data_IF_888454613897
#
_entry.id   IF_888454613897
#
_cell.length_a   1.000
_cell.length_b   1.000
_cell.length_c   1.000
_cell.angle_alpha   90.00
_cell.angle_beta   90.00
_cell.angle_gamma   90.00
#
_symmetry.space_group_name_H-M   'P 1'
#
loop_
_entity.id
_entity.type
_entity.pdbx_description
1 polymer ?
#
# COMPACT_ATOMS: atom_id res chain seq x y z
N UNK A 1 -4.46 -32.30 10.78
CA UNK A 1 -4.87 -30.74 11.48
C UNK A 1 -3.71 -30.35 10.90
N UNK A 2 -4.53 -28.45 10.32
CA UNK A 2 -3.18 -27.73 10.02
C UNK A 2 -2.48 -27.49 11.14
N UNK A 3 -2.61 -27.66 12.80
CA UNK A 3 -2.32 -27.40 13.82
C UNK A 3 -0.58 -28.88 14.05
N UNK A 4 -1.03 -29.77 12.71
CA UNK A 4 0.40 -30.83 12.87
C UNK A 4 1.25 -30.60 12.06
N UNK A 5 1.34 -29.12 11.68
CA UNK A 5 2.03 -28.62 10.43
C UNK A 5 2.78 -27.35 11.38
N UNK A 6 3.91 -27.93 12.18
CA UNK A 6 4.91 -27.28 12.73
C UNK A 6 6.36 -26.78 11.93
N UNK A 7 6.49 -27.39 10.83
CA UNK A 7 7.80 -27.06 9.81
C UNK A 7 6.89 -26.35 8.94
N UNK A 8 5.32 -25.30 8.55
CA UNK A 8 4.93 -25.09 7.58
C UNK A 8 6.36 -23.51 7.74
N UNK A 9 6.08 -23.03 6.82
CA UNK A 9 6.72 -21.68 6.17
C UNK A 9 5.90 -21.07 5.35
N UNK A 10 5.59 -21.40 4.28
CA UNK A 10 4.41 -20.69 3.47
C UNK A 10 3.16 -21.30 3.72
N UNK A 11 2.28 -20.75 3.59
CA UNK A 11 0.71 -21.11 3.23
C UNK A 11 0.17 -20.11 2.32
N UNK A 12 -0.48 -20.98 0.91
CA UNK A 12 -0.95 -20.38 0.25
C UNK A 12 -2.01 -21.14 -0.30
N UNK A 13 -3.47 -20.00 -0.30
CA UNK A 13 -4.99 -20.47 -1.17
C UNK A 13 -4.84 -19.39 -2.07
N UNK A 14 -4.71 -20.36 -3.22
CA UNK A 14 -5.33 -19.39 -4.27
C UNK A 14 -6.78 -20.02 -5.03
N UNK A 15 -7.37 -19.10 -5.82
CA UNK A 15 -8.62 -18.85 -6.72
C UNK A 15 -9.40 -19.98 -5.98
N UNK A 16 -9.97 -19.80 -4.58
CA UNK A 16 -10.46 -20.22 -3.49
C UNK A 16 -11.74 -19.87 -3.02
N UNK A 17 -12.57 -20.91 -2.71
CA UNK A 17 -13.44 -20.03 -1.54
C UNK A 17 -13.52 -20.33 -0.36
N UNK A 18 -13.21 -19.57 0.93
CA UNK A 18 -12.98 -20.27 2.60
C UNK A 18 -14.59 -19.95 2.71
N UNK A 19 -15.21 -20.79 3.01
CA UNK A 19 -16.66 -21.59 3.50
C UNK A 19 -16.42 -20.72 5.02
N UNK A 20 -15.20 -21.72 5.89
CA UNK A 20 -15.44 -21.93 7.00
C UNK A 20 -13.88 -21.67 7.42
N UNK A 21 -13.42 -21.22 8.16
CA UNK A 21 -12.30 -21.33 8.97
C UNK A 21 -11.70 -20.77 10.27
N UNK A 22 -12.51 -21.83 11.31
CA UNK A 22 -12.68 -21.12 12.59
C UNK A 22 -11.62 -20.97 13.62
N UNK A 23 -12.01 -20.88 14.78
CA UNK A 23 -10.63 -20.63 15.69
C UNK A 23 -9.97 -22.11 16.09
N UNK A 24 -10.40 -23.16 16.08
CA UNK A 24 -9.46 -24.16 16.33
C UNK A 24 -8.42 -24.73 15.23
N UNK A 25 -8.39 -24.10 14.12
CA UNK A 25 -7.69 -24.19 12.84
C UNK A 25 -7.08 -22.80 12.68
N UNK A 26 -6.86 -21.96 13.72
CA UNK A 26 -6.12 -20.64 13.47
C UNK A 26 -4.41 -21.05 13.48
N UNK A 27 -3.91 -20.35 13.01
CA UNK A 27 -2.76 -19.62 12.88
C UNK A 27 -2.03 -19.36 14.48
N UNK A 28 -1.48 -19.98 14.89
CA UNK A 28 -0.57 -19.42 16.31
C UNK A 28 0.85 -19.65 16.27
N UNK A 29 1.43 -18.97 17.34
CA UNK A 29 2.75 -19.18 16.98
C UNK A 29 3.06 -20.23 17.86
N UNK A 30 1.94 -21.04 18.47
CA UNK A 30 2.50 -22.55 19.31
C UNK A 30 2.20 -23.28 18.18
N UNK A 31 1.36 -23.81 17.39
CA UNK A 31 1.70 -24.89 16.73
C UNK A 31 2.49 -24.09 14.86
N UNK A 32 2.48 -23.45 14.84
CA UNK A 32 3.60 -22.67 13.18
C UNK A 32 4.51 -21.73 13.40
N UNK A 33 5.29 -21.90 14.38
CA UNK A 33 6.69 -21.12 14.68
C UNK A 33 7.34 -20.88 13.86
N UNK A 34 7.28 -21.16 12.56
CA UNK A 34 8.30 -20.77 11.35
C UNK A 34 7.35 -20.71 10.33
N UNK A 35 6.11 -20.12 10.34
CA UNK A 35 5.30 -19.29 9.10
C UNK A 35 5.75 -18.13 8.62
N UNK A 36 6.22 -18.25 7.78
CA UNK A 36 6.81 -16.29 6.89
C UNK A 36 6.00 -15.92 6.20
N UNK A 37 5.37 -17.01 5.54
CA UNK A 37 4.49 -16.47 4.52
C UNK A 37 3.14 -17.07 4.54
N UNK A 38 2.12 -15.67 4.07
CA UNK A 38 0.65 -15.97 3.94
C UNK A 38 0.37 -15.51 2.74
N UNK A 39 -0.23 -16.42 1.47
CA UNK A 39 -1.32 -15.61 0.75
C UNK A 39 -2.31 -16.12 0.10
N UNK A 40 -3.11 -15.06 0.45
CA UNK A 40 -4.59 -15.33 -0.50
C UNK A 40 -4.88 -14.32 -1.42
N UNK A 41 -5.07 -15.63 -2.27
CA UNK A 41 -5.36 -15.15 -3.92
C UNK A 41 -6.17 -15.35 -4.41
N UNK A 42 -7.12 -14.30 -5.44
CA UNK A 42 -8.25 -14.56 -5.84
C UNK A 42 -8.90 -15.49 -4.90
N UNK A 43 -9.49 -14.96 -3.68
CA UNK A 43 -9.93 -16.02 -2.47
C UNK A 43 -11.14 -15.35 -2.36
N UNK A 44 -12.19 -15.80 -2.19
CA UNK A 44 -13.68 -15.56 -1.68
C UNK A 44 -14.19 -15.93 -0.17
N UNK A 45 -14.00 -14.99 0.36
CA UNK A 45 -13.93 -15.32 1.74
C UNK A 45 -15.75 -15.00 2.46
N UNK A 46 -16.04 -16.23 3.28
CA UNK A 46 -17.59 -15.47 3.90
C UNK A 46 -17.94 -13.90 4.33
N UNK A 47 -18.90 -13.31 3.55
CA UNK A 47 -18.84 -12.18 4.18
C UNK A 47 -18.17 -11.14 3.60
N UNK A 48 -17.23 -11.70 3.39
CA UNK A 48 -15.83 -10.55 3.10
C UNK A 48 -15.16 -10.61 4.20
N UNK A 49 -15.49 -11.00 5.50
CA UNK A 49 -14.53 -10.65 6.53
C UNK A 49 -13.23 -11.44 6.50
N UNK A 50 -12.12 -11.07 7.61
CA UNK A 50 -11.15 -11.60 7.92
C UNK A 50 -11.20 -13.07 8.49
N UNK A 51 -11.18 -14.30 8.03
CA UNK A 51 -11.57 -15.50 8.93
C UNK A 51 -11.19 -15.39 9.99
N UNK A 52 -11.75 -16.24 11.06
CA UNK A 52 -11.47 -16.27 12.26
C UNK A 52 -9.97 -17.06 12.71
N UNK A 53 -9.95 -17.87 11.65
CA UNK A 53 -8.32 -18.75 12.00
C UNK A 53 -7.02 -17.61 11.97
N UNK A 54 -7.50 -16.17 10.97
CA UNK A 54 -6.23 -15.55 11.23
C UNK A 54 -6.50 -14.73 12.42
N UNK A 55 -7.54 -13.83 13.10
CA UNK A 55 -7.30 -13.64 14.41
C UNK A 55 -7.17 -14.06 15.75
N UNK A 56 -6.29 -15.25 15.60
CA UNK A 56 -5.91 -15.36 17.11
C UNK A 56 -4.92 -14.65 17.71
N UNK A 57 -4.83 -14.29 19.42
CA UNK A 57 -4.35 -12.73 19.67
C UNK A 57 -2.55 -13.29 20.13
N UNK A 58 -2.48 -14.65 19.40
CA UNK A 58 -0.39 -15.02 19.23
C UNK A 58 -0.40 -15.67 17.60
N UNK A 59 -0.78 -14.87 16.62
CA UNK A 59 -0.33 -14.93 15.57
C UNK A 59 1.43 -15.52 15.46
N UNK A 60 1.56 -16.00 14.56
CA UNK A 60 3.30 -16.30 14.80
C UNK A 60 3.91 -14.89 14.38
N UNK A 61 4.52 -14.71 15.04
CA UNK A 61 5.63 -13.19 14.92
C UNK A 61 6.54 -13.53 13.59
N UNK A 62 7.10 -14.97 13.60
CA UNK A 62 7.56 -15.23 12.17
C UNK A 62 7.28 -14.52 10.83
N UNK A 63 5.78 -14.11 10.56
CA UNK A 63 5.05 -13.86 9.72
C UNK A 63 5.46 -12.52 9.49
N UNK A 64 6.34 -12.62 7.77
CA UNK A 64 6.94 -11.19 7.81
C UNK A 64 6.07 -11.24 6.42
N UNK A 65 5.72 -11.88 5.94
CA UNK A 65 4.86 -11.25 4.48
C UNK A 65 3.78 -12.27 4.20
N UNK A 66 2.68 -11.23 4.33
CA UNK A 66 1.04 -11.25 4.47
C UNK A 66 0.91 -10.74 3.17
N UNK A 67 0.11 -11.36 2.22
CA UNK A 67 -0.44 -10.99 0.50
C UNK A 67 -1.87 -11.33 0.19
N UNK A 68 -2.75 -10.81 0.68
CA UNK A 68 -4.13 -10.79 -0.01
C UNK A 68 -4.36 -9.77 -1.19
N UNK A 69 -4.02 -10.70 -2.13
CA UNK A 69 -4.71 -9.96 -3.49
C UNK A 69 -5.79 -10.45 -4.60
N UNK A 70 -7.01 -9.82 -4.64
CA UNK A 70 -8.15 -10.07 -5.72
C UNK A 70 -9.16 -10.85 -4.99
N UNK A 71 -9.66 -10.23 -3.81
CA UNK A 71 -10.47 -10.89 -2.65
C UNK A 71 -12.15 -9.71 -2.63
N UNK A 72 -12.52 -10.21 -1.80
CA UNK A 72 -13.61 -9.55 -1.23
C UNK A 72 -13.72 -9.05 0.40
N UNK A 73 -12.65 -8.90 0.64
CA UNK A 73 -12.53 -8.56 2.29
C UNK A 73 -12.57 -6.99 2.05
N UNK A 74 -13.58 -6.65 2.89
CA UNK A 74 -13.66 -5.18 3.08
C UNK A 74 -13.56 -4.04 4.59
N UNK A 75 -13.27 -5.25 5.70
CA UNK A 75 -12.67 -4.77 6.61
C UNK A 75 -11.96 -6.00 7.53
N UNK A 76 -11.33 -4.74 8.59
CA UNK A 76 -10.20 -5.95 9.37
C UNK A 76 -11.06 -5.93 10.68
N UNK A 77 -10.37 -6.62 11.58
CA UNK A 77 -11.07 -6.88 13.25
C UNK A 77 -10.39 -5.25 13.84
N UNK A 78 -11.34 -4.72 14.36
CA UNK A 78 -10.17 -3.40 15.03
C UNK A 78 -9.21 -3.65 16.00
N UNK A 79 -8.50 -4.95 16.71
CA UNK A 79 -7.83 -4.92 17.43
C UNK A 79 -6.87 -5.86 16.41
N UNK A 80 -6.68 -5.83 15.21
CA UNK A 80 -5.67 -6.40 14.26
C UNK A 80 -4.28 -5.93 15.22
N UNK A 81 -4.23 -4.66 14.98
CA UNK A 81 -2.49 -4.57 15.67
C UNK A 81 -1.98 -5.17 16.55
N UNK A 82 -2.87 -5.64 17.32
CA UNK A 82 -2.49 -6.45 18.74
C UNK A 82 -1.82 -7.91 18.79
N UNK A 83 -2.52 -8.19 17.41
CA UNK A 83 -2.56 -9.73 17.03
C UNK A 83 -1.72 -10.10 15.83
N UNK A 84 -1.70 -9.43 14.98
CA UNK A 84 -0.59 -9.03 13.77
C UNK A 84 0.88 -8.57 14.26
N UNK A 85 1.70 -9.18 13.41
CA UNK A 85 2.81 -8.70 13.55
C UNK A 85 3.34 -7.06 13.20
N UNK A 86 4.30 -6.36 13.37
CA UNK A 86 4.33 -5.32 13.60
C UNK A 86 5.17 -4.59 12.16
N UNK A 87 5.79 -5.47 11.89
CA UNK A 87 7.02 -5.35 11.49
C UNK A 87 6.56 -6.17 9.51
N UNK A 88 5.82 -6.33 9.62
CA UNK A 88 5.61 -7.46 8.23
C UNK A 88 5.18 -6.58 7.40
N UNK A 89 5.40 -7.26 5.96
CA UNK A 89 4.85 -6.79 5.05
C UNK A 89 2.90 -6.66 4.97
N UNK A 90 2.91 -6.01 4.47
CA UNK A 90 1.14 -6.55 4.35
C UNK A 90 0.31 -5.21 3.06
N UNK A 91 0.00 -6.57 1.95
CA UNK A 91 -0.54 -5.98 0.84
C UNK A 91 -1.92 -6.77 0.79
N UNK A 92 -3.03 -6.14 0.78
CA UNK A 92 -4.67 -6.35 0.84
C UNK A 92 -4.62 -5.54 -0.44
N UNK A 93 -4.68 -5.90 -1.52
CA UNK A 93 -4.88 -5.29 -3.30
C UNK A 93 -6.33 -6.23 -3.69
N UNK A 94 -6.11 -5.26 -4.75
CA UNK A 94 -7.39 -5.04 -5.38
C UNK A 94 -8.94 -6.01 -4.50
N UNK A 95 -8.65 -5.62 -3.52
CA UNK A 95 -9.80 -6.24 -2.38
C UNK A 95 -11.37 -4.98 -2.37
N UNK A 96 -11.94 -4.87 -1.54
CA UNK A 96 -13.19 -3.95 -0.93
C UNK A 96 -12.78 -3.19 0.05
N UNK A 97 -12.16 -2.74 0.75
CA UNK A 97 -11.86 -1.71 1.18
C UNK A 97 -12.07 -0.13 0.62
N UNK A 98 -13.38 0.65 1.65
CA UNK A 98 -13.42 2.08 1.34
C UNK A 98 -12.58 2.93 1.71
N UNK A 99 -12.48 2.79 2.77
CA UNK A 99 -11.27 3.50 3.80
C UNK A 99 -10.02 2.21 4.18
N UNK A 100 -9.18 3.08 5.02
CA UNK A 100 -7.83 2.09 5.55
C UNK A 100 -7.79 1.99 6.61
N UNK A 101 -8.34 0.57 7.14
CA UNK A 101 -8.24 0.24 8.57
C UNK A 101 -8.30 1.18 9.77
N UNK A 102 -8.08 1.52 10.92
CA UNK A 102 -8.13 2.24 12.00
C UNK A 102 -7.44 1.13 12.40
N UNK A 103 -6.98 -0.30 12.30
CA UNK A 103 -6.19 -1.02 12.63
C UNK A 103 -4.91 -1.29 11.67
N UNK A 104 -4.66 -0.64 10.70
CA UNK A 104 -3.77 -0.95 9.65
C UNK A 104 -2.81 0.27 10.19
N UNK A 105 -3.60 1.51 10.63
CA UNK A 105 -2.81 2.73 10.94
C UNK A 105 -2.26 2.37 12.02
N UNK A 106 -3.06 1.87 13.04
CA UNK A 106 -2.59 1.51 14.57
C UNK A 106 -0.74 0.20 14.06
N UNK A 107 -1.06 -0.69 14.01
CA UNK A 107 0.08 -1.22 13.18
C UNK A 107 1.08 -1.14 12.70
N UNK A 108 0.76 0.06 11.62
CA UNK A 108 1.83 1.08 11.31
C UNK A 108 3.22 -0.43 10.20
N UNK A 109 2.50 -1.47 9.47
CA UNK A 109 3.67 -2.61 8.83
C UNK A 109 4.76 -1.61 8.07
N UNK A 110 5.60 -2.52 8.14
CA UNK A 110 6.69 -1.86 7.64
C UNK A 110 6.66 -1.55 5.79
N UNK A 111 6.30 -2.23 5.05
CA UNK A 111 5.29 -2.31 3.54
C UNK A 111 3.76 -2.11 3.90
N UNK A 112 2.87 -1.47 2.98
CA UNK A 112 1.73 -1.30 3.34
C UNK A 112 0.89 -1.10 1.60
N UNK A 113 0.58 -1.77 1.03
CA UNK A 113 -0.10 -1.97 -0.10
C UNK A 113 -1.72 -2.31 -0.05
N UNK A 114 -2.39 -1.17 -0.42
CA UNK A 114 -3.77 -0.98 -0.28
C UNK A 114 -4.43 -0.70 -1.74
N UNK A 115 -3.50 -1.11 -2.79
CA UNK A 115 -3.87 -0.64 -4.35
C UNK A 115 -5.18 -1.31 -4.75
N UNK A 116 -5.85 -0.76 -5.75
CA UNK A 116 -7.05 -1.31 -6.44
C UNK A 116 -8.36 -1.60 -5.45
N UNK A 117 -8.13 -0.71 -4.52
CA UNK A 117 -8.82 -0.92 -3.52
C UNK A 117 -9.76 0.82 -4.03
N UNK A 118 -11.01 0.61 -3.80
CA UNK A 118 -12.19 2.29 -3.87
C UNK A 118 -11.82 2.65 -2.58
N UNK A 119 -10.99 3.53 -2.75
CA UNK A 119 -10.14 4.05 -0.73
C UNK A 119 -9.89 5.53 -1.85
N UNK A 120 -10.67 6.23 -1.04
CA UNK A 120 -10.56 8.18 -1.14
C UNK A 120 -9.81 8.75 -0.84
N UNK A 121 -9.12 8.58 0.25
CA UNK A 121 -8.26 9.33 1.48
C UNK A 121 -7.28 8.35 2.53
N UNK A 122 -6.20 9.17 2.47
CA UNK A 122 -4.97 8.20 3.57
C UNK A 122 -5.12 9.07 4.57
N UNK A 123 -4.65 8.21 6.05
CA UNK A 123 -4.74 9.14 7.07
C UNK A 123 -3.00 9.22 6.97
N UNK A 124 -3.24 10.67 7.97
CA UNK A 124 -1.85 11.40 8.26
C UNK A 124 -0.70 10.25 8.85
N UNK A 125 -1.12 9.86 9.78
CA UNK A 125 -0.90 9.10 10.60
C UNK A 125 0.05 7.97 9.89
N UNK A 126 0.01 7.28 8.63
CA UNK A 126 0.67 6.16 8.28
C UNK A 126 2.08 7.42 7.41
N UNK A 127 2.15 8.60 7.20
CA UNK A 127 2.97 9.43 6.74
C UNK A 127 3.85 9.64 7.72
N UNK A 128 3.10 9.63 9.40
CA UNK A 128 4.43 10.03 10.31
C UNK A 128 4.84 9.28 11.55
N UNK A 129 4.16 7.90 10.98
CA UNK A 129 4.87 6.49 11.56
C UNK A 129 6.22 6.58 11.51
N UNK A 130 7.24 6.13 11.92
CA UNK A 130 8.83 5.56 12.19
C UNK A 130 8.90 3.90 11.64
N UNK A 131 7.48 3.22 11.41
CA UNK A 131 7.75 1.98 10.80
C UNK A 131 7.29 2.06 9.56
N UNK A 132 6.68 2.93 9.15
CA UNK A 132 6.21 2.52 7.65
C UNK A 132 7.31 3.29 6.65
N UNK A 133 7.44 2.40 5.91
CA UNK A 133 8.87 2.56 4.97
C UNK A 133 8.40 2.83 3.51
N UNK A 134 7.23 1.73 3.05
CA UNK A 134 6.70 1.89 1.81
C UNK A 134 5.43 1.80 1.64
N UNK A 135 4.75 2.57 0.93
CA UNK A 135 3.42 2.42 0.92
C UNK A 135 2.79 2.58 -0.81
N UNK A 136 1.77 1.89 -1.11
CA UNK A 136 1.23 1.53 -2.31
C UNK A 136 -0.16 1.91 -2.49
N UNK A 137 -0.82 2.96 -2.79
CA UNK A 137 -2.25 3.11 -3.05
C UNK A 137 -2.62 3.30 -4.83
N UNK A 138 -2.22 2.73 -5.43
CA UNK A 138 -2.09 2.61 -6.80
C UNK A 138 -3.90 1.96 -7.20
N UNK A 139 -3.98 2.87 -8.12
CA UNK A 139 -5.31 2.67 -8.76
C UNK A 139 -6.31 3.00 -7.53
N UNK A 140 -6.61 3.91 -7.14
CA UNK A 140 -7.34 3.64 -6.00
C UNK A 140 -7.91 4.72 -6.25
N UNK A 141 -9.29 5.82 -5.18
CA UNK A 141 -10.11 6.93 -5.28
C UNK A 141 -9.27 8.16 -5.28
N UNK A 142 -7.98 8.27 -4.55
CA UNK A 142 -7.49 9.12 -3.87
C UNK A 142 -7.01 10.24 -4.95
N UNK A 143 -7.18 11.31 -4.89
CA UNK A 143 -7.04 12.85 -5.40
C UNK A 143 -6.12 13.85 -4.54
N UNK A 144 -5.83 13.89 -3.62
CA UNK A 144 -5.41 14.57 -2.62
C UNK A 144 -4.47 13.38 -1.72
N UNK A 145 -3.24 13.87 -1.44
CA UNK A 145 -2.61 13.23 0.20
C UNK A 145 -3.44 13.79 1.22
N UNK A 146 -3.00 13.71 2.61
CA UNK A 146 -3.74 14.57 3.78
C UNK A 146 -3.05 16.00 3.93
N UNK A 147 -3.83 17.22 4.12
CA UNK A 147 -2.98 17.85 4.25
C UNK A 147 -2.46 18.46 5.23
N UNK A 148 -2.32 17.77 6.50
CA UNK A 148 -1.98 18.39 7.67
C UNK A 148 -0.81 17.09 8.61
N UNK A 149 -0.20 16.73 7.60
CA UNK A 149 1.13 15.74 8.35
C UNK A 149 1.71 16.86 8.91
N UNK A 150 1.92 16.39 10.12
CA UNK A 150 2.98 16.98 11.18
C UNK A 150 4.34 17.32 11.04
N UNK A 151 4.83 15.87 10.61
CA UNK A 151 6.61 15.76 10.84
C UNK A 151 6.26 14.53 9.42
N UNK A 152 6.71 14.46 8.60
CA UNK A 152 7.03 12.94 7.68
C UNK A 152 8.10 12.05 8.15
N UNK A 153 7.88 10.88 8.32
CA UNK A 153 8.74 9.93 8.91
C UNK A 153 9.98 9.53 8.32
N UNK A 154 10.98 9.49 8.95
CA UNK A 154 12.29 9.52 8.59
C UNK A 154 12.53 8.22 7.99
N UNK A 155 11.30 7.06 8.31
CA UNK A 155 11.80 5.76 7.80
C UNK A 155 10.68 5.91 6.00
N UNK A 156 9.81 6.78 5.70
CA UNK A 156 9.44 6.92 4.71
C UNK A 156 10.53 7.08 3.31
N UNK A 157 10.23 6.00 2.32
CA UNK A 157 11.31 5.74 1.55
C UNK A 157 10.21 5.80 -0.07
N UNK A 158 9.45 4.88 0.11
CA UNK A 158 8.74 5.27 -1.54
C UNK A 158 6.98 4.97 -1.16
N UNK A 159 6.30 5.72 -2.08
CA UNK A 159 4.88 6.01 -2.01
C UNK A 159 4.32 5.68 -3.93
N UNK A 160 3.59 4.61 -3.66
CA UNK A 160 3.03 4.35 -4.91
C UNK A 160 1.69 5.06 -5.35
N UNK A 161 1.40 6.26 -5.79
CA UNK A 161 0.11 6.55 -6.07
C UNK A 161 -0.34 6.46 -7.53
N UNK A 162 0.33 5.64 -8.59
CA UNK A 162 0.13 5.54 -10.29
C UNK A 162 -1.55 5.10 -10.07
N UNK A 163 -2.11 5.70 -11.30
CA UNK A 163 -3.33 5.70 -11.44
C UNK A 163 -4.77 6.28 -10.63
N UNK A 164 -3.74 7.11 -9.80
CA UNK A 164 -5.26 7.61 -9.02
C UNK A 164 -5.24 9.18 -9.80
N UNK A 165 -6.19 10.25 -8.94
CA UNK A 165 -6.48 11.39 -9.70
C UNK A 165 -5.42 12.57 -8.62
N UNK A 166 -4.55 12.05 -8.37
CA UNK A 166 -3.41 13.23 -7.78
C UNK A 166 -3.20 14.47 -8.81
N UNK A 167 -2.74 15.27 -8.26
CA UNK A 167 -2.86 16.53 -9.22
C UNK A 167 -2.02 17.35 -9.02
N UNK A 168 -1.44 17.66 -7.14
CA UNK A 168 -0.36 18.10 -6.92
C UNK A 168 -0.05 17.34 -5.64
N UNK A 169 0.85 18.28 -4.74
CA UNK A 169 1.86 17.84 -3.71
C UNK A 169 1.84 18.87 -2.65
N UNK A 170 1.67 18.48 -1.47
CA UNK A 170 1.42 19.04 0.12
C UNK A 170 3.27 19.38 0.17
N UNK A 171 3.94 20.62 0.87
CA UNK A 171 4.95 20.96 1.22
C UNK A 171 5.39 20.01 2.08
N UNK A 172 4.82 19.42 2.93
CA UNK A 172 5.48 18.20 3.59
C UNK A 172 5.97 17.34 2.95
N UNK A 173 5.54 16.77 1.31
CA UNK A 173 6.47 15.61 1.21
C UNK A 173 8.03 15.80 0.80
N UNK A 174 7.99 17.36 0.29
CA UNK A 174 9.59 18.23 0.12
C UNK A 174 10.43 17.15 0.79
N UNK A 175 11.06 16.77 2.06
CA UNK A 175 11.89 15.92 2.10
C UNK A 175 12.05 14.74 1.43
N UNK A 176 11.10 13.84 1.20
CA UNK A 176 11.29 12.92 0.16
C UNK A 176 11.78 13.11 -0.77
N UNK A 177 11.89 14.05 -1.72
CA UNK A 177 12.61 13.92 -2.58
C UNK A 177 13.87 14.94 -3.06
N UNK A 178 14.20 15.73 -2.16
CA UNK A 178 15.31 16.80 -1.68
C UNK A 178 16.67 16.06 -1.63
N UNK A 179 16.55 14.54 -0.78
CA UNK A 179 17.51 13.69 -0.21
C UNK A 179 18.05 12.69 -1.67
N UNK A 180 19.33 12.99 -1.82
CA UNK A 180 19.57 12.12 -3.40
C UNK A 180 19.07 10.62 -3.12
N UNK A 181 18.43 10.13 -3.94
CA UNK A 181 18.33 9.22 -3.89
C UNK A 181 18.53 7.84 -5.09
N UNK A 182 18.57 6.89 -5.55
CA UNK A 182 18.58 6.15 -6.69
C UNK A 182 17.73 5.60 -7.65
N UNK A 183 16.54 5.97 -6.97
CA UNK A 183 14.97 5.59 -7.51
C UNK A 183 14.47 6.85 -7.24
N UNK A 184 13.28 7.46 -7.95
CA UNK A 184 12.12 8.05 -7.82
C UNK A 184 11.55 7.79 -6.21
N UNK A 185 10.97 8.43 -5.21
CA UNK A 185 10.34 7.79 -4.66
C UNK A 185 8.91 7.90 -4.18
N UNK A 186 8.33 8.46 -5.48
CA UNK A 186 7.51 8.68 -5.93
C UNK A 186 6.78 8.08 -7.18
N UNK A 187 6.03 7.38 -6.99
CA UNK A 187 4.89 6.62 -8.60
C UNK A 187 4.19 7.74 -8.67
N UNK A 188 3.74 8.02 -9.93
CA UNK A 188 2.32 8.85 -10.15
C UNK A 188 1.82 8.15 -11.72
N UNK A 189 2.58 6.96 -12.31
CA UNK A 189 2.31 7.39 -13.69
C UNK A 189 0.70 7.49 -13.68
N UNK A 190 -0.20 7.13 -14.85
CA UNK A 190 -1.42 7.91 -15.47
C UNK A 190 -2.12 8.75 -14.54
N UNK A 191 -1.18 9.87 -13.67
CA UNK A 191 -2.01 10.44 -12.73
C UNK A 191 -2.53 11.95 -13.60
N UNK A 192 -3.27 13.08 -13.16
CA UNK A 192 -3.74 14.25 -13.98
C UNK A 192 -2.09 14.65 -13.43
N UNK A 193 -1.02 15.02 -12.63
CA UNK A 193 0.01 15.54 -12.12
C UNK A 193 1.47 15.28 -12.97
N UNK A 194 1.84 13.69 -13.62
CA UNK A 194 2.18 13.45 -14.85
C UNK A 194 2.01 13.37 -15.59
N UNK A 195 0.67 13.62 -16.24
CA UNK A 195 0.36 14.63 -17.29
C UNK A 195 0.75 16.11 -17.27
N UNK A 196 0.85 16.78 -16.28
CA UNK A 196 1.05 18.07 -16.05
C UNK A 196 2.75 18.11 -16.19
N UNK A 197 3.86 17.85 -15.58
CA UNK A 197 4.96 17.22 -15.79
C UNK A 197 5.24 17.48 -17.39
N UNK A 198 4.49 16.43 -18.11
CA UNK A 198 5.00 15.82 -19.14
C UNK A 198 4.41 17.19 -20.28
N UNK A 199 3.55 17.61 -20.15
CA UNK A 199 3.47 19.23 -20.70
C UNK A 199 4.29 20.63 -20.66
N UNK A 200 4.81 20.27 -19.02
CA UNK A 200 5.59 21.49 -18.79
C UNK A 200 7.07 21.16 -18.84
N UNK A 201 7.50 20.07 -19.17
CA UNK A 201 8.83 19.59 -19.38
C UNK A 201 8.87 19.97 -21.02
N UNK A 202 7.92 19.26 -22.00
CA UNK A 202 7.73 19.49 -23.54
C UNK A 202 7.19 21.34 -23.80
N UNK A 203 7.15 22.35 -23.18
CA UNK A 203 7.03 23.73 -23.19
C UNK A 203 5.39 24.36 -23.55
N UNK A 204 4.71 22.61 -23.20
CA UNK A 204 3.21 23.19 -23.78
C UNK A 204 2.63 24.02 -22.55
N UNK A 205 2.76 23.69 -21.54
CA UNK A 205 2.40 24.48 -20.62
C UNK A 205 3.46 25.46 -19.66
N UNK A 206 3.32 26.05 -18.83
CA UNK A 206 3.95 26.94 -18.10
C UNK A 206 3.69 26.70 -16.12
N UNK A 207 2.87 26.04 -15.82
CA UNK A 207 2.23 25.98 -14.81
C UNK A 207 1.79 24.82 -14.59
N UNK A 208 1.36 24.01 -13.35
CA UNK A 208 0.51 23.15 -12.94
C UNK A 208 -1.10 23.46 -13.08
N UNK A 209 -1.51 22.39 -13.95
CA UNK A 209 -2.84 23.18 -14.06
C UNK A 209 -4.08 23.27 -13.01
N UNK A 210 -3.59 22.49 -11.56
CA UNK A 210 -4.22 22.34 -10.30
C UNK A 210 -3.24 22.99 -8.82
N UNK A 211 -3.53 23.77 -7.94
CA UNK A 211 -2.66 24.37 -7.45
C UNK A 211 -3.01 24.06 -6.22
N UNK A 212 -2.43 23.58 -4.77
CA UNK A 212 -2.95 23.67 -3.53
C UNK A 212 -3.60 25.19 -3.40
N UNK A 213 -4.34 25.21 -2.31
CA UNK A 213 -4.67 26.84 -1.38
C UNK A 213 -3.78 28.00 -1.75
N UNK A 214 -4.09 28.77 -1.85
CA UNK A 214 -3.06 30.09 -1.47
C UNK A 214 -2.63 31.04 -0.08
N UNK A 215 -2.79 29.69 0.59
CA UNK A 215 -2.68 30.35 1.92
C UNK A 215 -0.90 29.17 3.00
N UNK A 216 -0.91 28.09 1.59
CA UNK A 216 0.37 26.92 2.05
C UNK A 216 1.73 27.13 1.74
N UNK A 217 2.72 27.10 1.69
CA UNK A 217 4.11 26.53 1.52
C UNK A 217 3.73 25.95 0.29
N UNK A 218 4.16 26.26 -1.03
CA UNK A 218 3.74 25.64 -1.80
C UNK A 218 5.10 24.42 -2.16
N UNK A 219 4.72 23.16 -2.16
CA UNK A 219 6.30 22.03 -2.53
C UNK A 219 6.65 22.29 -3.56
N UNK A 220 7.80 22.27 -3.73
CA UNK A 220 8.99 22.29 -4.92
C UNK A 220 8.51 21.22 -5.64
N UNK A 221 7.55 20.12 -5.68
CA UNK A 221 6.73 18.84 -6.63
C UNK A 221 6.03 20.07 -7.29
N UNK A 222 5.53 21.47 -6.95
CA UNK A 222 4.40 22.40 -7.55
C UNK A 222 5.11 23.35 -8.71
N UNK A 223 6.57 23.72 -8.48
CA UNK A 223 6.98 24.42 -8.95
C UNK A 223 7.69 24.18 -10.47
N UNK A 224 6.81 24.70 -11.45
CA UNK A 224 7.22 24.67 -13.16
C UNK A 224 7.96 25.13 -13.51
N UNK A 225 9.25 26.21 -12.71
CA UNK A 225 10.48 27.12 -13.13
C UNK A 225 11.22 25.97 -14.00
N UNK A 226 12.25 26.81 -14.70
CA UNK A 226 13.34 25.98 -15.85
C UNK A 226 14.45 25.61 -14.86
N UNK A 227 14.56 26.13 -13.22
CA UNK A 227 15.64 25.88 -13.00
C UNK A 227 15.37 24.66 -12.18
N UNK A 228 13.96 24.18 -12.07
CA UNK A 228 13.36 23.40 -10.95
C UNK A 228 13.20 21.59 -11.69
N UNK A 229 13.44 22.13 -13.03
CA UNK A 229 12.95 20.68 -13.83
C UNK A 229 13.57 19.54 -13.31
N UNK A 230 15.00 19.37 -13.27
CA UNK A 230 15.62 18.65 -13.22
C UNK A 230 15.30 17.57 -11.69
N UNK A 231 14.60 18.41 -11.25
CA UNK A 231 13.82 17.88 -9.49
C UNK A 231 12.58 17.22 -10.03
N UNK A 232 11.84 17.75 -10.70
CA UNK A 232 10.53 17.37 -11.30
C UNK A 232 10.57 15.64 -11.84
N UNK A 233 11.86 15.62 -13.03
CA UNK A 233 12.03 14.59 -13.73
C UNK A 233 12.33 13.17 -12.72
N UNK A 234 13.62 13.94 -11.58
CA UNK A 234 14.15 12.35 -10.55
C UNK A 234 13.30 12.38 -9.71
N UNK A 235 11.94 12.92 -9.37
CA UNK A 235 11.16 13.02 -8.07
C UNK A 235 10.08 12.49 -8.17
N UNK A 236 9.94 12.16 -9.42
CA UNK A 236 8.63 11.18 -9.78
C UNK A 236 8.77 10.37 -11.15
N UNK A 237 8.17 9.45 -10.94
CA UNK A 237 8.27 8.27 -11.86
C UNK A 237 6.62 8.42 -12.03
N UNK A 238 6.75 8.97 -13.15
CA UNK A 238 5.52 9.01 -14.13
C UNK A 238 5.24 7.95 -15.64
N UNK A 239 5.79 6.73 -15.60
CA UNK A 239 5.81 5.60 -16.61
C UNK A 239 4.45 5.03 -15.75
N UNK A 240 3.73 3.98 -17.06
CA UNK A 240 3.29 3.29 -16.48
C UNK A 240 4.04 1.75 -15.23
N UNK A 241 2.89 1.56 -14.45
CA UNK A 241 3.83 0.51 -13.60
C UNK A 241 2.60 -0.91 -13.28
N UNK A 242 3.04 -2.12 -13.00
CA UNK A 242 2.05 -3.08 -12.66
C UNK A 242 0.86 -2.72 -11.64
N UNK A 243 -0.17 -3.18 -11.48
CA UNK A 243 -1.10 -2.30 -10.71
C UNK A 243 -1.54 -2.95 -9.76
N UNK A 244 -0.38 -4.23 -9.22
CA UNK A 244 -0.30 -5.07 -7.70
C UNK A 244 1.04 -5.02 -7.78
N UNK A 245 1.36 -5.01 -6.57
CA UNK A 245 3.22 -5.41 -6.14
C UNK A 245 3.13 -7.14 -5.77
N UNK A 246 1.64 -7.81 -5.78
CA UNK A 246 1.77 -9.01 -6.11
C UNK A 246 1.70 -9.44 -7.43
N UNK A 247 2.51 -10.13 -7.83
CA UNK A 247 2.89 -10.89 -9.35
C UNK A 247 1.93 -11.54 -10.06
N UNK A 248 0.10 -10.64 -9.76
CA UNK A 248 -0.90 -11.89 -10.23
C UNK A 248 -0.37 -12.43 -11.83
N UNK A 249 0.12 -11.55 -12.99
CA UNK A 249 -0.02 -12.11 -14.03
C UNK A 249 0.89 -13.61 -14.03
N UNK A 250 1.62 -13.26 -13.39
CA UNK A 250 2.81 -14.60 -13.16
C UNK A 250 1.89 -15.35 -12.38
N UNK A 251 1.74 -15.26 -11.39
CA UNK A 251 0.82 -16.64 -10.61
C UNK A 251 -0.10 -16.76 -11.37
N UNK A 252 -0.81 -16.23 -12.16
CA UNK A 252 -2.09 -16.79 -13.34
C UNK A 252 -1.35 -17.69 -14.32
N UNK A 253 -0.20 -17.34 -14.66
CA UNK A 253 0.35 -18.56 -15.57
C UNK A 253 0.47 -19.60 -15.13
N UNK A 254 1.54 -19.45 -13.22
CA UNK A 254 1.92 -20.43 -12.79
C UNK A 254 1.34 -21.52 -11.81
N UNK A 255 0.66 -20.90 -11.02
CA UNK A 255 -0.20 -21.70 -9.72
C UNK A 255 -1.90 -21.86 -10.48
N UNK A 256 -2.21 -21.28 -11.41
CA UNK A 256 -3.69 -22.14 -11.82
C UNK A 256 -3.04 -23.99 -12.15
N UNK A 257 -4.13 -24.64 -11.25
CA UNK A 257 -4.80 -25.90 -11.15
C UNK A 257 -5.45 -26.53 -12.24
N UNK A 258 -4.61 -26.79 -13.41
CA UNK A 258 -5.63 -27.47 -14.52
C UNK A 258 -6.72 -28.35 -14.32
#
# INVERSE_FOLDING_TARGET
MLTEFSGLKEFKIYNSSITSWDEDAAFTQAFHPMLTTLFLIRVNMTNGELPLGLQADNLPQSLEDIEFCVTNLRSLPDDLDVKWPQYASIYLEASQFQEVPPSLVRLAPYDLSLSLNPIAAIPEELFESESVAYLSFGGTLISELPENVSNLASSMYDINLSDTNISFFWSWIDPLVITPSNAPPISAGGTPYCLDILRILEKRQTAFAISPPEHIDQSILNDASVDNWDILEKAVYCEEEDSTWYPLDFEDEYSKII
#
